data_IF_645894210875
#
_entry.id   IF_645894210875
#
_cell.length_a   1.000
_cell.length_b   1.000
_cell.length_c   1.000
_cell.angle_alpha   90.00
_cell.angle_beta   90.00
_cell.angle_gamma   90.00
#
_symmetry.space_group_name_H-M   'P 1'
#
loop_
_entity.id
_entity.type
_entity.pdbx_description
1 polymer ?
#
# COMPACT_ATOMS: atom_id res chain seq x y z
N UNK A 1 -27.63 -14.41 -11.00
CA UNK A 1 -26.94 -13.41 -10.82
C UNK A 1 -25.94 -13.73 -10.11
N UNK A 2 -24.25 -13.80 -10.31
CA UNK A 2 -23.41 -14.13 -9.26
C UNK A 2 -23.04 -12.69 -8.49
N UNK A 3 -23.28 -12.29 -7.42
CA UNK A 3 -23.15 -11.65 -6.43
C UNK A 3 -21.78 -11.21 -6.20
N UNK A 4 -21.80 -10.30 -7.13
CA UNK A 4 -20.03 -9.22 -6.62
C UNK A 4 -19.60 -9.90 -5.60
N UNK A 5 -18.18 -9.99 -5.76
CA UNK A 5 -17.63 -10.08 -4.39
C UNK A 5 -17.73 -8.89 -3.50
N UNK A 6 -18.40 -8.46 -3.03
CA UNK A 6 -18.24 -6.95 -1.68
C UNK A 6 -16.46 -6.83 -1.87
N UNK A 7 -16.02 -5.24 -2.04
CA UNK A 7 -14.51 -5.35 -2.13
C UNK A 7 -14.64 -4.30 -1.04
N UNK A 8 -14.15 -3.81 0.12
CA UNK A 8 -13.98 -2.95 0.56
C UNK A 8 -12.90 -2.02 0.59
N UNK A 9 -13.55 -0.68 0.30
CA UNK A 9 -12.64 0.63 -0.32
C UNK A 9 -12.24 1.30 0.53
N UNK A 10 -10.73 1.38 0.43
CA UNK A 10 -9.95 2.09 1.35
C UNK A 10 -10.31 3.67 1.07
N UNK A 11 -10.91 4.78 1.49
CA UNK A 11 -11.28 5.75 1.00
C UNK A 11 -10.24 6.76 1.78
N UNK A 12 -9.39 7.55 0.88
CA UNK A 12 -8.58 8.40 1.39
C UNK A 12 -7.14 7.43 0.87
N UNK A 13 -7.07 6.65 0.60
CA UNK A 13 -5.84 5.72 0.16
C UNK A 13 -5.14 6.23 -1.34
N UNK A 14 -4.15 7.04 -1.40
CA UNK A 14 -3.46 7.56 -2.62
C UNK A 14 -3.81 6.59 -3.65
N UNK A 15 -4.88 6.96 -4.82
CA UNK A 15 -4.73 5.66 -5.72
C UNK A 15 -3.70 5.40 -6.50
N UNK A 16 -2.59 6.41 -6.43
CA UNK A 16 -1.62 5.64 -7.40
C UNK A 16 -0.31 6.66 -7.37
N UNK A 17 0.65 6.10 -8.11
CA UNK A 17 2.29 6.87 -7.63
C UNK A 17 1.94 8.25 -8.74
N UNK A 18 1.60 9.27 -8.51
CA UNK A 18 1.01 10.77 -9.19
C UNK A 18 2.53 10.48 -10.15
N UNK A 19 2.08 11.05 -11.51
CA UNK A 19 2.68 10.86 -13.09
C UNK A 19 2.89 10.18 -13.89
N UNK A 20 2.57 8.59 -12.74
CA UNK A 20 2.79 7.76 -13.98
C UNK A 20 1.69 6.57 -13.86
N UNK A 21 1.74 5.94 -14.27
CA UNK A 21 0.30 4.95 -14.94
C UNK A 21 0.22 3.89 -13.85
N UNK A 22 1.13 3.72 -12.47
CA UNK A 22 1.14 3.01 -11.75
C UNK A 22 -0.12 3.32 -10.68
N UNK A 23 -1.11 2.68 -10.63
CA UNK A 23 -2.41 2.56 -9.55
C UNK A 23 -1.94 1.62 -8.75
N UNK A 24 -2.40 1.55 -7.27
CA UNK A 24 -2.13 1.23 -6.02
C UNK A 24 -3.79 0.48 -5.84
N UNK A 25 -4.86 1.05 -6.10
CA UNK A 25 -6.36 0.62 -6.13
C UNK A 25 -7.00 0.23 -7.33
N UNK A 26 -7.93 -0.55 -7.16
CA UNK A 26 -9.10 -1.43 -8.46
C UNK A 26 -10.10 -0.24 -7.88
N UNK A 27 -10.98 -0.07 -8.91
CA UNK A 27 -12.07 0.88 -9.09
C UNK A 27 -13.49 -0.04 -9.18
N UNK A 28 -13.23 -1.19 -9.15
CA UNK A 28 -14.09 -2.54 -9.23
C UNK A 28 -13.57 -3.64 -8.88
N UNK A 29 -14.27 -4.70 -8.42
CA UNK A 29 -13.94 -5.97 -7.82
C UNK A 29 -13.99 -6.75 -9.50
N UNK A 30 -12.87 -7.49 -9.55
CA UNK A 30 -12.86 -8.93 -10.33
C UNK A 30 -12.94 -10.09 -10.13
N UNK A 31 -13.66 -10.76 -10.74
CA UNK A 31 -14.49 -11.85 -10.67
C UNK A 31 -13.40 -12.76 -10.82
N UNK A 32 -12.35 -12.37 -11.33
CA UNK A 32 -11.20 -13.29 -11.28
C UNK A 32 -10.12 -12.80 -10.10
N UNK A 33 -9.87 -12.54 -9.04
CA UNK A 33 -9.36 -12.07 -8.14
C UNK A 33 -8.03 -12.81 -8.29
N UNK A 34 -6.34 -12.19 -8.43
CA UNK A 34 -5.32 -12.01 -8.35
C UNK A 34 -4.70 -13.02 -6.96
N UNK A 35 -4.80 -14.09 -6.28
CA UNK A 35 -4.33 -14.93 -5.34
C UNK A 35 -3.46 -14.47 -4.98
N UNK A 36 -3.33 -13.62 -3.79
CA UNK A 36 -2.24 -13.11 -2.81
C UNK A 36 -1.31 -14.38 -2.57
N UNK A 37 -0.38 -14.39 -3.57
CA UNK A 37 1.08 -15.65 -3.40
C UNK A 37 2.87 -14.51 -3.14
N UNK A 38 3.72 -14.96 -2.10
CA UNK A 38 4.80 -14.63 -2.31
C UNK A 38 5.57 -14.68 -3.26
N UNK A 39 5.87 -13.21 -4.43
CA UNK A 39 6.56 -13.10 -5.62
C UNK A 39 7.82 -13.01 -5.06
N UNK A 40 8.86 -13.58 -6.42
CA UNK A 40 9.64 -13.51 -6.17
C UNK A 40 10.29 -11.66 -6.53
N UNK A 41 11.45 -11.17 -5.79
CA UNK A 41 11.46 -9.51 -5.96
C UNK A 41 12.99 -10.07 -7.40
N UNK A 42 12.16 -10.19 -8.57
CA UNK A 42 13.05 -9.56 -9.48
C UNK A 42 13.13 -8.45 -9.97
N UNK A 43 14.59 -8.11 -10.60
CA UNK A 43 15.15 -6.92 -10.58
C UNK A 43 14.61 -6.46 -11.68
N UNK A 44 13.84 -5.02 -11.78
CA UNK A 44 13.29 -4.76 -13.02
C UNK A 44 14.21 -3.90 -13.56
N UNK A 45 14.18 -3.55 -14.81
CA UNK A 45 14.95 -2.37 -15.27
C UNK A 45 14.29 -1.05 -15.56
N UNK A 46 12.89 -0.99 -14.93
CA UNK A 46 12.36 0.00 -15.15
C UNK A 46 12.32 0.39 -13.61
N UNK A 47 12.70 1.94 -13.32
CA UNK A 47 12.87 2.35 -12.04
C UNK A 47 11.60 2.52 -11.38
N UNK A 48 10.45 3.02 -12.59
CA UNK A 48 9.13 3.60 -12.08
C UNK A 48 8.60 2.53 -11.14
N UNK A 49 8.71 1.27 -11.65
CA UNK A 49 8.12 0.12 -10.98
C UNK A 49 8.76 0.22 -9.10
N UNK A 50 10.02 0.43 -8.94
CA UNK A 50 10.78 0.03 -8.03
C UNK A 50 10.03 1.43 -6.87
N UNK A 51 10.06 2.74 -7.91
CA UNK A 51 9.47 3.61 -7.15
C UNK A 51 7.49 3.67 -6.85
N UNK A 52 7.32 2.85 -7.90
CA UNK A 52 6.05 2.14 -7.19
C UNK A 52 5.62 1.53 -5.98
N UNK A 53 6.78 0.21 -5.83
CA UNK A 53 6.86 0.09 -4.52
C UNK A 53 6.66 0.42 -3.53
N UNK A 54 7.89 1.43 -3.56
CA UNK A 54 8.54 1.99 -2.19
C UNK A 54 7.33 2.96 -1.88
N UNK A 55 6.23 3.86 -3.31
CA UNK A 55 5.46 4.68 -2.64
C UNK A 55 3.98 3.79 -2.47
N UNK A 56 4.08 2.65 -2.83
CA UNK A 56 2.92 1.76 -2.14
C UNK A 56 3.17 1.45 -0.73
N UNK A 57 4.16 1.10 -0.23
CA UNK A 57 4.89 0.94 1.15
C UNK A 57 4.53 2.51 1.90
N UNK A 58 5.12 2.73 1.59
CA UNK A 58 4.46 4.73 2.03
C UNK A 58 2.97 4.83 2.18
N UNK A 59 2.49 4.51 1.34
CA UNK A 59 1.05 4.89 1.45
C UNK A 59 0.54 3.55 2.48
N UNK A 60 0.86 2.25 2.22
CA UNK A 60 0.44 1.62 3.78
C UNK A 60 0.71 1.91 4.82
N UNK A 61 1.89 2.49 5.07
CA UNK A 61 2.20 2.54 6.45
C UNK A 61 1.36 4.08 6.90
N UNK A 62 1.59 5.01 6.25
CA UNK A 62 1.13 5.83 6.42
C UNK A 62 -0.95 5.99 6.67
N UNK A 63 -1.53 5.27 6.25
CA UNK A 63 -2.89 4.71 6.35
C UNK A 63 -3.38 3.98 6.90
N UNK A 64 -2.44 2.61 7.44
CA UNK A 64 -2.88 1.30 8.02
C UNK A 64 -1.89 1.86 9.54
N UNK A 65 -0.36 1.81 8.86
CA UNK A 65 0.42 1.91 10.19
C UNK A 65 1.11 0.18 10.13
N UNK A 66 0.65 -0.33 11.40
CA UNK A 66 0.75 -1.99 11.84
C UNK A 66 -0.41 -2.06 12.28
N UNK A 67 -1.45 -1.77 11.78
CA UNK A 67 -2.84 -2.38 12.22
C UNK A 67 -3.52 -3.20 11.12
N UNK A 68 -4.05 -4.29 11.48
CA UNK A 68 -4.77 -4.93 10.66
C UNK A 68 -5.62 -4.40 9.78
N UNK A 69 -5.51 -5.08 8.14
CA UNK A 69 -6.26 -3.95 7.81
C UNK A 69 -6.69 -5.03 6.23
N UNK A 70 -8.35 -4.72 5.71
CA UNK A 70 -8.46 -5.67 4.83
C UNK A 70 -7.93 -5.60 3.58
N UNK A 71 -7.59 -6.71 2.84
CA UNK A 71 -7.66 -6.62 1.76
C UNK A 71 -7.48 -5.72 0.46
N UNK A 72 -9.14 -5.35 0.96
CA UNK A 72 -10.11 -4.57 -0.24
C UNK A 72 -9.51 -4.25 -1.46
N UNK A 73 -9.87 -2.76 -1.88
CA UNK A 73 -9.75 -2.25 -3.40
C UNK A 73 -8.30 -2.40 -3.65
N UNK A 74 -6.86 -3.10 -2.66
CA UNK A 74 -5.56 -3.00 -2.83
C UNK A 74 -5.20 -3.55 -4.42
N UNK A 75 -4.33 -3.08 -4.83
CA UNK A 75 -3.73 -3.69 -5.93
C UNK A 75 -3.25 -5.35 -5.48
N UNK A 76 -3.72 -6.19 -6.22
CA UNK A 76 -3.04 -7.33 -6.16
C UNK A 76 -1.59 -7.60 -6.36
N UNK A 77 -1.24 -7.43 -7.34
CA UNK A 77 0.92 -7.52 -7.65
C UNK A 77 1.28 -6.69 -6.94
N UNK A 78 1.18 -5.95 -6.29
CA UNK A 78 1.75 -4.75 -5.42
C UNK A 78 1.52 -5.67 -4.39
N UNK A 79 0.56 -6.17 -3.87
CA UNK A 79 0.49 -7.13 -2.61
C UNK A 79 1.55 -8.02 -2.36
N UNK A 80 1.06 -9.04 -3.72
CA UNK A 80 2.33 -10.23 -3.86
C UNK A 80 3.69 -9.92 -3.87
N UNK A 81 3.74 -8.91 -4.31
CA UNK A 81 5.55 -8.52 -4.23
C UNK A 81 6.19 -8.40 -2.63
N UNK A 82 4.84 -8.15 -1.54
CA UNK A 82 5.47 -7.98 -0.76
C UNK A 82 5.26 -9.10 0.58
N UNK A 83 4.25 -9.62 -0.21
CA UNK A 83 3.39 -10.76 0.34
C UNK A 83 4.21 -11.74 1.02
N UNK A 84 4.46 -12.51 2.33
CA UNK A 84 4.91 -13.33 3.13
C UNK A 84 6.27 -12.15 3.65
N UNK A 85 6.64 -11.31 3.12
CA UNK A 85 7.81 -10.38 3.84
C UNK A 85 7.51 -9.42 4.51
N UNK A 86 7.32 -8.15 3.71
CA UNK A 86 7.02 -6.68 4.28
C UNK A 86 5.18 -7.42 5.01
N UNK A 87 4.18 -7.83 3.84
CA UNK A 87 3.05 -8.13 4.36
C UNK A 87 2.70 -9.74 5.08
N UNK A 88 2.06 -9.93 5.52
CA UNK A 88 1.69 -11.10 6.61
C UNK A 88 -0.11 -11.57 6.44
N UNK A 89 -0.34 -12.67 6.77
CA UNK A 89 -1.91 -12.72 6.80
C UNK A 89 -1.94 -12.25 8.44
N UNK A 90 -2.71 -11.19 8.77
CA UNK A 90 -3.28 -11.08 10.05
C UNK A 90 -4.63 -12.05 10.80
N UNK A 91 -4.62 -13.37 10.24
CA UNK A 91 -5.85 -13.65 10.75
C UNK A 91 -5.32 -15.71 10.15
N UNK A 92 -6.25 -16.32 10.88
CA UNK A 92 -5.57 -18.32 11.04
C UNK A 92 -6.63 -18.06 10.00
N UNK A 93 -6.10 -19.12 8.79
CA UNK A 93 -7.07 -19.32 7.41
C UNK A 93 -7.22 -18.78 6.59
N UNK A 94 -6.76 -17.47 6.79
CA UNK A 94 -6.20 -16.81 5.36
C UNK A 94 -6.79 -16.66 4.06
N UNK A 95 -7.62 -16.38 3.33
CA UNK A 95 -8.08 -16.95 2.14
C UNK A 95 -7.35 -16.09 0.90
N UNK A 96 -6.36 -15.99 0.53
CA UNK A 96 -5.45 -15.31 -0.65
C UNK A 96 -6.37 -14.42 -2.27
N UNK A 97 -7.83 -15.06 -2.16
CA UNK A 97 -8.12 -14.55 -3.22
C UNK A 97 -9.64 -13.89 -2.38
N UNK A 98 -9.71 -13.53 -1.28
CA UNK A 98 -10.91 -12.98 -0.70
C UNK A 98 -10.18 -11.34 -0.53
N UNK A 99 -11.44 -10.56 -0.66
CA UNK A 99 -11.17 -8.69 -0.32
C UNK A 99 -11.23 -8.71 0.60
N UNK A 100 -12.00 -9.97 1.74
CA UNK A 100 -12.22 -9.84 2.97
C UNK A 100 -11.27 -9.97 3.73
N UNK A 101 -10.13 -10.86 3.36
CA UNK A 101 -8.90 -11.38 3.78
C UNK A 101 -7.86 -10.30 4.83
N UNK A 102 -7.89 -10.27 6.34
CA UNK A 102 -6.92 -9.80 6.90
C UNK A 102 -5.64 -9.49 6.46
N UNK A 103 -4.88 -8.53 6.51
CA UNK A 103 -3.34 -8.19 6.16
C UNK A 103 -2.35 -7.25 6.73
N UNK A 104 -1.58 -7.32 7.08
CA UNK A 104 -0.89 -6.78 8.20
C UNK A 104 0.47 -6.20 7.69
N UNK A 105 1.04 -5.21 8.23
CA UNK A 105 2.89 -4.74 7.86
C UNK A 105 3.52 -5.29 8.56
N UNK A 106 4.42 -5.76 8.62
CA UNK A 106 5.40 -6.31 9.52
C UNK A 106 6.34 -4.84 9.12
N UNK A 107 6.77 -3.76 10.09
CA UNK A 107 7.01 -2.85 9.94
C UNK A 107 8.67 -2.80 10.18
N UNK A 108 9.01 -3.98 10.97
CA UNK A 108 10.97 -4.26 10.93
C UNK A 108 11.14 -4.48 9.60
N UNK A 109 10.87 -5.24 8.89
CA UNK A 109 11.28 -6.34 7.62
C UNK A 109 10.69 -4.76 6.45
N UNK A 110 9.16 -4.27 6.48
CA UNK A 110 9.50 -3.32 6.03
C UNK A 110 10.49 -1.81 5.66
N UNK A 111 10.66 -1.42 6.62
CA UNK A 111 11.85 -0.59 7.21
C UNK A 111 13.29 -0.89 6.64
N UNK A 112 13.47 -1.84 6.94
CA UNK A 112 14.69 -2.68 6.33
C UNK A 112 14.82 -2.73 4.30
N UNK A 113 13.76 -3.06 4.06
CA UNK A 113 13.87 -3.51 2.50
C UNK A 113 13.60 -2.15 1.65
N UNK A 114 12.30 -1.01 2.50
CA UNK A 114 12.08 -0.36 1.90
C UNK A 114 12.44 0.95 2.56
N UNK A 115 13.68 1.66 3.32
CA UNK A 115 13.59 2.78 4.34
C UNK A 115 13.14 3.92 3.65
N UNK A 116 13.08 4.06 2.43
CA UNK A 116 12.86 5.26 1.22
C UNK A 116 11.28 6.12 1.27
N UNK A 117 10.18 4.80 1.93
CA UNK A 117 9.28 4.79 2.43
C UNK A 117 8.54 5.43 3.06
N UNK A 118 9.84 5.41 4.39
CA UNK A 118 9.39 6.12 5.70
C UNK A 118 10.60 7.43 6.09
N UNK A 119 11.21 7.56 4.64
CA UNK A 119 11.48 8.66 5.15
C UNK A 119 11.06 10.41 5.14
N UNK A 120 9.43 10.04 4.32
CA UNK A 120 9.08 11.45 4.09
C UNK A 120 7.71 11.77 5.81
N UNK A 121 8.24 10.63 6.97
CA UNK A 121 7.88 11.00 8.41
C UNK A 121 8.91 12.00 8.92
N UNK A 122 10.63 12.15 8.44
CA UNK A 122 11.21 12.91 8.69
C UNK A 122 11.29 13.90 8.12
N UNK A 123 10.56 14.69 6.69
CA UNK A 123 10.31 15.56 6.44
C UNK A 123 9.25 16.75 7.20
N UNK A 124 8.53 15.89 7.54
CA UNK A 124 6.90 16.89 8.38
C UNK A 124 7.58 17.27 9.72
N UNK A 125 8.44 16.19 10.38
CA UNK A 125 9.23 16.41 11.55
C UNK A 125 9.37 17.91 11.67
N UNK A 126 10.71 18.12 10.59
CA UNK A 126 11.13 19.48 10.39
C UNK A 126 10.19 20.86 9.53
N UNK A 127 9.19 20.82 9.28
CA UNK A 127 8.21 21.68 8.65
C UNK A 127 7.57 22.00 9.84
N UNK A 128 7.39 22.60 11.06
CA UNK A 128 6.18 23.15 12.13
C UNK A 128 7.33 24.63 12.16
N UNK A 129 7.09 25.74 10.99
CA UNK A 129 6.99 26.99 11.53
C UNK A 129 7.11 27.54 10.07
N UNK A 130 6.00 27.95 10.08
CA UNK A 130 5.68 29.58 9.10
C UNK A 130 4.28 29.85 8.72
N UNK A 131 3.22 29.49 9.73
CA UNK A 131 2.14 29.85 9.54
C UNK A 131 2.45 31.57 9.78
N UNK A 132 1.83 32.60 9.04
CA UNK A 132 2.15 33.89 8.59
C UNK A 132 1.52 34.51 9.65
N UNK A 133 2.15 36.20 9.48
CA UNK A 133 2.06 37.59 9.91
C UNK A 133 2.65 38.28 9.22
N UNK A 134 2.40 39.26 8.39
CA UNK A 134 1.33 40.23 8.44
C UNK A 134 1.17 41.57 7.10
N UNK A 135 -0.15 41.69 7.02
CA UNK A 135 -0.52 42.87 6.13
C UNK A 135 -0.56 43.96 6.83
N UNK A 136 0.39 44.67 6.06
CA UNK A 136 -0.16 46.25 6.75
C UNK A 136 1.27 47.24 6.18
N UNK A 137 1.39 48.40 4.99
CA UNK A 137 0.67 49.23 5.23
C UNK A 137 0.64 50.12 3.77
#
# INVERSE_FOLDING_TARGET
>A
MAKTPEMPKHRGFPPGLLGTQWQFTLRRANSKVTPLTAWPRQRTMDQTVALADIGFVQALWQYFGTTPFQRGNLDGERLCRLFGRELLPAERGFDPTSYEGLLKLNEALARKNFPQAFEDEKKDAGASRSTGKSRAE
#
